data_IF_942845336743
#
_entry.id   IF_942845336743
#
_cell.length_a   1.000
_cell.length_b   1.000
_cell.length_c   1.000
_cell.angle_alpha   90.00
_cell.angle_beta   90.00
_cell.angle_gamma   90.00
#
_symmetry.space_group_name_H-M   'P 1'
#
loop_
_entity.id
_entity.type
_entity.pdbx_description
1 polymer ?
#
# COMPACT_ATOMS: atom_id res chain seq x y z
N UNK A 1 3.22 -1.45 14.88
CA UNK A 1 3.50 -1.03 13.94
C UNK A 1 2.61 -0.79 12.25
N UNK A 2 1.90 -1.37 12.15
CA UNK A 2 0.15 -1.28 11.25
C UNK A 2 0.12 -0.06 11.74
N UNK A 3 -0.32 0.63 12.90
CA UNK A 3 -0.71 1.98 13.47
C UNK A 3 0.02 3.03 13.05
N UNK A 4 1.61 2.80 13.52
CA UNK A 4 1.97 3.81 13.08
C UNK A 4 2.21 3.88 11.44
N UNK A 5 2.73 2.88 10.95
CA UNK A 5 2.58 3.14 9.07
C UNK A 5 1.24 3.56 8.85
N UNK A 6 -0.24 3.18 9.29
CA UNK A 6 -1.25 3.90 8.70
C UNK A 6 -1.30 5.34 8.71
N UNK A 7 -0.96 5.86 9.72
CA UNK A 7 -0.59 6.97 10.10
C UNK A 7 -0.28 7.70 9.08
N UNK A 8 1.08 7.43 8.75
CA UNK A 8 2.32 7.83 7.86
C UNK A 8 1.74 7.86 6.32
N UNK A 9 1.15 6.40 6.30
CA UNK A 9 0.47 6.20 4.62
C UNK A 9 -0.54 7.13 4.28
N UNK A 10 -1.60 7.34 5.76
CA UNK A 10 -2.72 8.54 5.53
C UNK A 10 -2.07 9.85 4.74
N UNK A 11 -0.72 10.41 5.99
CA UNK A 11 -0.74 11.59 5.03
C UNK A 11 -0.04 11.57 3.87
N UNK A 12 0.52 10.73 3.48
CA UNK A 12 1.09 10.76 2.13
C UNK A 12 -0.22 10.67 0.84
N UNK A 13 -1.17 9.71 1.36
CA UNK A 13 -2.35 9.56 0.57
C UNK A 13 -2.91 10.71 0.28
N UNK A 14 -3.04 11.51 1.65
CA UNK A 14 -3.16 12.84 1.46
C UNK A 14 -3.08 13.58 0.67
N UNK A 15 -1.71 13.57 0.61
CA UNK A 15 -0.95 14.86 0.12
C UNK A 15 -0.72 14.46 -1.72
N UNK A 16 -0.72 12.80 -1.82
CA UNK A 16 -0.60 12.29 -3.06
C UNK A 16 -1.95 12.70 -3.82
N UNK A 17 -3.23 12.60 -3.07
CA UNK A 17 -4.55 13.63 -4.29
C UNK A 17 -4.34 14.88 -4.44
N UNK A 18 -3.63 15.40 -4.39
CA UNK A 18 -3.43 17.07 -4.36
C UNK A 18 -1.89 16.82 -5.33
N UNK A 19 -1.35 16.23 -5.20
CA UNK A 19 0.17 16.11 -5.67
C UNK A 19 0.55 15.21 -7.16
N UNK A 20 -0.29 13.91 -7.05
CA UNK A 20 -0.07 13.29 -8.20
C UNK A 20 -0.21 13.47 -9.52
N UNK A 21 0.83 12.77 -9.96
CA UNK A 21 0.40 13.38 -11.71
C UNK A 21 -0.52 11.79 -12.48
N UNK A 22 -0.60 11.51 -13.39
CA UNK A 22 -1.38 10.70 -14.56
C UNK A 22 -0.47 9.50 -14.22
N UNK A 23 0.80 9.90 -14.25
CA UNK A 23 1.88 8.62 -15.07
C UNK A 23 2.20 8.08 -13.66
N UNK A 24 2.40 8.98 -12.39
CA UNK A 24 2.44 7.82 -11.01
C UNK A 24 1.13 7.31 -10.66
N UNK A 25 -0.10 7.64 -11.19
CA UNK A 25 -1.18 6.87 -11.18
C UNK A 25 -1.67 5.72 -11.44
N UNK A 26 -0.68 5.72 -13.07
CA UNK A 26 -0.46 4.80 -13.84
C UNK A 26 0.42 3.72 -13.97
N UNK A 27 1.02 3.99 -12.69
CA UNK A 27 2.49 3.72 -12.19
C UNK A 27 1.98 2.53 -10.77
N UNK A 28 0.67 3.64 -10.04
CA UNK A 28 0.27 2.73 -8.57
C UNK A 28 -0.36 1.81 -9.51
N UNK A 29 -1.49 2.20 -10.37
CA UNK A 29 -2.67 0.88 -11.01
C UNK A 29 -1.23 -0.43 -11.58
N UNK A 30 -0.63 0.05 -12.34
CA UNK A 30 0.55 -1.09 -13.12
C UNK A 30 0.69 -1.97 -11.38
N UNK A 31 1.47 -1.52 -10.58
CA UNK A 31 1.75 -2.17 -9.40
C UNK A 31 0.59 -3.15 -8.66
N UNK A 32 -0.36 -2.57 -8.49
CA UNK A 32 -1.43 -3.28 -8.05
C UNK A 32 -1.99 -4.49 -9.43
N UNK A 33 -2.20 -4.31 -10.62
CA UNK A 33 -1.85 -5.44 -11.71
C UNK A 33 -0.99 -6.57 -11.37
N UNK A 34 0.29 -5.90 -11.00
CA UNK A 34 1.22 -6.69 -10.63
C UNK A 34 1.22 -7.81 -9.49
N UNK A 35 0.41 -7.27 -8.47
CA UNK A 35 -0.20 -8.51 -7.20
C UNK A 35 -1.27 -8.99 -7.59
N UNK A 36 -2.29 -8.74 -8.46
CA UNK A 36 -2.86 -9.49 -8.73
C UNK A 36 -2.19 -10.60 -9.88
N UNK A 37 -1.33 -10.25 -10.15
CA UNK A 37 -0.94 -11.56 -11.50
C UNK A 37 -0.04 -12.64 -10.47
N UNK A 38 0.86 -11.93 -9.90
CA UNK A 38 1.52 -12.40 -8.48
C UNK A 38 0.77 -13.72 -7.87
N UNK A 39 -0.51 -13.23 -7.78
CA UNK A 39 -0.93 -13.90 -6.92
C UNK A 39 -2.03 -15.04 -7.55
N UNK A 40 -2.18 -14.57 -8.75
CA UNK A 40 -2.85 -15.46 -9.50
C UNK A 40 -1.48 -16.94 -10.07
N UNK A 41 -0.35 -16.66 -9.73
CA UNK A 41 0.77 -17.42 -10.31
C UNK A 41 0.78 -17.93 -9.08
N UNK A 42 0.61 -17.46 -8.02
CA UNK A 42 1.30 -18.34 -6.67
C UNK A 42 2.57 -17.68 -6.37
N UNK A 43 2.89 -16.46 -6.89
CA UNK A 43 4.40 -16.07 -6.74
C UNK A 43 4.49 -15.00 -5.81
N UNK A 44 4.65 -15.68 -4.28
CA UNK A 44 4.89 -14.43 -3.27
C UNK A 44 6.13 -13.65 -3.13
N UNK A 45 6.65 -13.87 -3.41
CA UNK A 45 8.06 -13.24 -3.44
C UNK A 45 7.76 -11.86 -4.55
N UNK A 46 7.33 -12.28 -5.71
CA UNK A 46 6.67 -10.80 -6.99
C UNK A 46 5.96 -10.12 -6.26
N UNK A 47 4.77 -10.79 -5.34
CA UNK A 47 3.80 -10.14 -4.89
C UNK A 47 4.32 -9.55 -3.35
N UNK A 48 5.08 -9.59 -2.62
CA UNK A 48 6.07 -8.58 -2.15
C UNK A 48 6.55 -7.30 -2.34
N UNK A 49 7.12 -7.44 -3.56
CA UNK A 49 7.66 -6.97 -4.04
C UNK A 49 6.75 -5.42 -5.15
N UNK A 50 6.04 -6.43 -5.10
CA UNK A 50 4.59 -5.38 -6.17
C UNK A 50 3.81 -4.30 -5.05
N UNK A 51 4.15 -5.22 -3.93
CA UNK A 51 2.99 -4.65 -2.96
C UNK A 51 4.09 -3.16 -2.10
N UNK A 52 5.14 -3.61 -2.02
CA UNK A 52 6.44 -2.31 -1.27
C UNK A 52 6.25 -1.33 -2.25
N UNK A 53 6.40 -1.34 -3.64
CA UNK A 53 6.35 -0.74 -4.23
C UNK A 53 4.52 0.18 -4.94
N UNK A 54 3.29 -0.59 -4.57
CA UNK A 54 2.57 0.25 -4.36
C UNK A 54 2.40 0.99 -3.16
N UNK A 55 2.86 1.13 -2.06
CA UNK A 55 3.45 1.55 -1.02
C UNK A 55 4.53 2.58 -1.44
N UNK A 56 5.76 2.69 -1.91
CA UNK A 56 6.73 3.28 -2.25
C UNK A 56 5.82 3.87 -2.68
N UNK A 57 4.93 4.42 -3.85
CA UNK A 57 4.91 5.08 -5.07
C UNK A 57 3.23 5.70 -4.37
N UNK A 58 2.72 6.10 -3.52
CA UNK A 58 2.09 6.24 -2.80
C UNK A 58 3.32 7.54 -2.42
N UNK A 59 3.95 6.76 -1.10
CA UNK A 59 4.66 7.88 -0.41
C UNK A 59 5.57 9.16 -1.42
N UNK A 60 6.18 8.52 -2.47
CA UNK A 60 7.18 9.16 -3.00
C UNK A 60 5.74 10.43 -3.97
N UNK A 61 4.35 10.08 -4.10
CA UNK A 61 3.61 10.88 -5.16
C UNK A 61 3.16 11.79 -3.98
N UNK A 62 3.69 11.85 -2.40
CA UNK A 62 3.25 12.84 -1.78
C UNK A 62 4.17 14.07 -1.59
N UNK A 63 5.24 13.99 -2.22
CA UNK A 63 7.05 14.35 -2.37
C UNK A 63 7.19 15.29 -1.06
N UNK A 64 7.42 14.79 -0.37
CA UNK A 64 7.85 15.10 1.53
C UNK A 64 8.96 14.30 1.84
N UNK A 65 10.48 15.18 1.84
CA UNK A 65 11.08 14.25 2.22
C UNK A 65 11.39 13.46 3.52
N UNK A 66 10.96 14.64 4.47
CA UNK A 66 10.68 14.06 5.61
C UNK A 66 9.81 12.64 6.13
N UNK A 67 8.43 12.80 5.30
CA UNK A 67 7.55 11.62 5.42
C UNK A 67 8.88 10.47 4.75
N UNK A 68 8.85 10.72 3.86
CA UNK A 68 9.60 9.45 2.75
C UNK A 68 11.18 8.60 4.37
N UNK A 69 11.74 9.49 4.83
CA UNK A 69 12.21 9.06 5.77
C UNK A 69 11.87 8.57 6.92
N UNK A 70 10.91 8.81 7.17
CA UNK A 70 10.14 8.03 8.24
C UNK A 70 9.52 6.85 7.87
N UNK A 71 8.94 6.93 6.34
CA UNK A 71 8.49 5.76 5.63
C UNK A 71 9.81 4.12 6.19
N UNK A 72 10.48 5.01 5.21
CA UNK A 72 11.98 4.36 5.34
C UNK A 72 12.49 4.03 6.51
N UNK A 73 12.26 4.53 7.61
CA UNK A 73 12.89 3.89 9.33
C UNK A 73 11.60 2.57 9.98
N UNK A 74 10.44 2.85 9.07
CA UNK A 74 9.74 1.49 9.42
C UNK A 74 9.84 0.14 8.80
N UNK A 75 10.78 0.11 8.35
CA UNK A 75 11.35 -1.26 7.65
C UNK A 75 10.22 -2.35 7.00
N UNK A 76 9.88 -1.42 6.31
CA UNK A 76 8.13 -2.01 5.83
C UNK A 76 8.64 -2.66 4.56
N UNK A 77 10.12 -2.99 4.23
CA UNK A 77 10.50 -4.73 3.54
C UNK A 77 9.54 -5.91 4.43
N UNK A 78 10.34 -6.01 5.76
CA UNK A 78 10.43 -6.77 6.72
C UNK A 78 9.24 -6.61 6.96
N UNK A 79 8.47 -5.86 7.28
CA UNK A 79 6.81 -6.15 7.54
C UNK A 79 6.25 -6.15 6.68
N UNK A 80 5.92 -6.24 5.37
CA UNK A 80 5.58 -6.75 4.34
C UNK A 80 5.96 -8.40 3.87
N UNK A 81 6.90 -8.68 4.19
CA UNK A 81 7.34 -10.11 4.02
C UNK A 81 6.84 -10.93 5.11
N UNK A 82 6.61 -10.14 6.51
CA UNK A 82 5.67 -11.10 7.45
C UNK A 82 3.92 -11.01 7.64
N UNK A 83 4.32 -9.92 7.11
CA UNK A 83 2.23 -9.79 6.79
C UNK A 83 1.93 -11.40 5.66
N UNK A 84 2.43 -10.75 4.64
CA UNK A 84 2.60 -11.71 3.65
C UNK A 84 2.61 -13.34 3.50
N UNK A 85 3.61 -13.57 4.66
CA UNK A 85 4.06 -14.97 5.18
C UNK A 85 3.16 -15.29 5.75
N UNK A 86 2.73 -14.72 6.89
CA UNK A 86 1.84 -15.06 8.20
C UNK A 86 0.29 -15.44 7.87
N UNK A 87 0.01 -13.94 6.94
CA UNK A 87 -1.67 -13.70 6.85
C UNK A 87 -2.04 -15.36 6.87
N UNK A 88 -3.57 -15.19 7.06
CA UNK A 88 -4.41 -16.46 7.42
C UNK A 88 -5.03 -16.01 5.76
N UNK A 89 -4.96 -15.05 5.13
CA UNK A 89 -5.36 -14.74 3.66
C UNK A 89 -4.95 -15.10 2.87
N UNK A 90 -5.36 -16.03 1.65
CA UNK A 90 -4.59 -16.11 0.09
C UNK A 90 -4.20 -14.92 -0.60
N UNK A 91 -3.24 -15.00 -1.30
CA UNK A 91 -2.40 -13.88 -1.59
C UNK A 91 -3.03 -12.54 -2.57
N UNK A 92 -4.49 -13.91 -3.42
CA UNK A 92 -5.86 -12.87 -4.08
C UNK A 92 -6.22 -11.92 -3.05
N UNK A 93 -7.07 -12.54 -1.98
CA UNK A 93 -7.46 -10.80 -0.74
C UNK A 93 -6.60 -10.25 -0.33
N UNK A 94 -5.30 -10.19 -0.09
CA UNK A 94 -4.18 -9.48 -0.34
C UNK A 94 -4.15 -8.32 -1.05
N UNK A 95 -4.24 -8.51 -2.40
CA UNK A 95 -4.48 -7.94 -3.58
C UNK A 95 -5.81 -6.92 -3.18
N UNK A 96 -6.79 -7.79 -3.29
CA UNK A 96 -7.75 -6.87 -3.50
C UNK A 96 -8.11 -5.94 -1.96
N UNK A 97 -7.12 -6.13 -0.54
CA UNK A 97 -7.43 -5.10 0.26
C UNK A 97 -7.18 -4.02 0.01
N UNK A 98 -6.02 -4.02 -1.47
CA UNK A 98 -5.21 -2.61 -2.18
C UNK A 98 -6.15 -1.58 -2.75
N UNK A 99 -7.00 -2.29 -3.41
CA UNK A 99 -8.08 -1.81 -4.35
C UNK A 99 -8.71 -0.28 -3.58
N UNK A 100 -9.48 -0.58 -2.15
CA UNK A 100 -10.22 0.48 -1.43
C UNK A 100 -9.07 1.91 -1.51
N UNK A 101 -7.56 1.93 -1.62
CA UNK A 101 -6.26 2.49 -0.91
C UNK A 101 -6.79 2.89 -2.58
N UNK A 102 -6.42 2.25 -3.96
CA UNK A 102 -6.22 2.92 -5.31
C UNK A 102 -7.34 4.06 -5.32
N UNK A 103 -8.70 3.39 -4.97
CA UNK A 103 -10.16 4.21 -5.48
C UNK A 103 -10.20 5.50 -4.36
N UNK A 104 -9.16 5.22 -3.45
CA UNK A 104 -9.41 6.04 -2.25
C UNK A 104 -8.61 7.84 -3.22
N UNK A 105 -7.54 7.49 -3.53
CA UNK A 105 -6.53 8.55 -4.48
C UNK A 105 -7.27 9.11 -5.97
N UNK A 106 -7.59 7.88 -6.32
CA UNK A 106 -8.51 8.49 -7.79
C UNK A 106 -9.52 9.34 -7.41
N UNK A 107 -9.93 8.85 -6.16
CA UNK A 107 -11.57 9.94 -6.50
C UNK A 107 -10.98 10.94 -5.24
N UNK A 108 -10.02 11.30 -5.10
CA UNK A 108 -9.62 11.88 -3.84
C UNK A 108 -10.63 12.16 -2.81
N UNK A 109 -10.66 11.05 -2.01
CA UNK A 109 -11.72 10.72 -0.96
C UNK A 109 -10.86 11.03 0.60
N UNK A 110 -10.59 12.12 0.46
CA UNK A 110 -9.70 12.99 1.78
C UNK A 110 -10.16 12.39 3.21
N UNK A 111 -11.89 12.54 3.01
CA UNK A 111 -12.45 11.81 4.24
C UNK A 111 -12.95 11.32 5.15
N UNK A 112 -12.61 10.01 4.06
CA UNK A 112 -11.95 8.68 4.40
C UNK A 112 -10.78 8.40 4.26
N UNK A 113 -9.50 9.20 3.85
CA UNK A 113 -8.42 8.31 3.89
C UNK A 113 -7.58 7.51 5.01
N UNK A 114 -8.05 8.04 6.15
CA UNK A 114 -7.48 7.34 7.19
C UNK A 114 -7.74 6.11 7.78
N UNK A 115 -9.67 6.20 7.93
CA UNK A 115 -10.53 5.14 7.85
C UNK A 115 -10.02 3.76 6.62
N UNK A 116 -9.88 4.16 5.84
CA UNK A 116 -9.18 3.61 4.86
C UNK A 116 -7.82 3.24 4.54
N UNK A 117 -6.85 3.47 4.80
CA UNK A 117 -5.38 3.03 5.41
C UNK A 117 -5.69 2.06 6.76
N UNK A 118 -6.09 2.54 8.01
CA UNK A 118 -6.61 1.85 8.86
C UNK A 118 -7.26 0.30 8.77
N UNK A 119 -8.08 0.17 7.66
CA UNK A 119 -8.60 -1.32 7.66
C UNK A 119 -7.39 -1.97 6.46
N UNK A 120 -7.14 -1.01 5.80
CA UNK A 120 -6.50 -2.10 5.28
C UNK A 120 -5.23 -2.07 6.05
N UNK A 121 -4.44 -2.11 7.25
CA UNK A 121 -3.21 -2.62 7.25
C UNK A 121 -4.08 -3.61 8.58
N UNK A 122 -5.31 -3.11 8.83
CA UNK A 122 -6.38 -4.10 10.00
C UNK A 122 -6.36 -5.33 9.47
N UNK A 123 -6.43 -5.50 7.58
CA UNK A 123 -7.16 -6.90 6.92
C UNK A 123 -5.37 -7.41 6.73
N UNK A 124 -4.57 -7.08 5.94
CA UNK A 124 -3.34 -7.46 5.60
C UNK A 124 -2.35 -8.23 6.91
N UNK A 125 -2.87 -7.92 7.94
CA UNK A 125 -2.15 -7.71 9.35
C UNK A 125 -3.04 -9.07 10.12
N UNK A 126 -3.69 -9.89 9.55
CA UNK A 126 -4.61 -11.30 10.09
C UNK A 126 -3.63 -12.48 9.82
N UNK A 127 -2.90 -12.57 11.16
CA UNK A 127 -2.28 -14.09 11.16
C UNK A 127 -2.75 -14.98 11.37
N UNK A 128 -2.38 -16.37 10.61
CA UNK A 128 -2.64 -17.64 11.44
C UNK A 128 -2.64 -18.23 12.64
#
# INVERSE_FOLDING_TARGET
MHEVRAGLETVALNQAMDKATEEQIRDLHHHLEEMFEAAKDGDEKFFMESDIKFHETIVDMADTTDLKKFWNMCNIRLWTAVCTKRSEKELQALAEFHVPVYEALVNKDSEHAYKTMREHFHNVSQYK
#
